data_IF_336356245113
#
_entry.id   IF_336356245113
#
_cell.length_a   1.000
_cell.length_b   1.000
_cell.length_c   1.000
_cell.angle_alpha   90.00
_cell.angle_beta   90.00
_cell.angle_gamma   90.00
#
_symmetry.space_group_name_H-M   'P 1'
#
loop_
_entity.id
_entity.type
_entity.pdbx_description
1 polymer ?
#
# COMPACT_ATOMS: atom_id res chain seq x y z
N UNK A 1 -25.85 -18.22 -6.37
CA UNK A 1 -24.61 -18.40 -6.01
C UNK A 1 -23.73 -17.21 -6.19
N UNK A 2 -23.84 -16.72 -4.77
CA UNK A 2 -23.16 -15.51 -4.76
C UNK A 2 -21.71 -15.33 -4.73
N UNK A 3 -20.84 -14.69 -6.05
CA UNK A 3 -19.67 -14.39 -5.74
C UNK A 3 -19.07 -14.15 -4.70
N UNK A 4 -18.27 -14.61 -4.14
CA UNK A 4 -17.63 -14.66 -2.30
C UNK A 4 -16.69 -13.09 -3.05
N UNK A 5 -16.76 -12.24 -2.18
CA UNK A 5 -16.40 -10.84 -2.54
C UNK A 5 -15.27 -11.19 -0.69
N UNK A 6 -14.93 -11.82 -0.76
CA UNK A 6 -14.29 -12.18 0.94
C UNK A 6 -12.96 -12.41 0.77
N UNK A 7 -12.46 -12.30 0.01
CA UNK A 7 -11.12 -12.45 -0.07
C UNK A 7 -10.48 -10.96 -1.42
N UNK A 8 -10.33 -10.06 -0.55
CA UNK A 8 -9.66 -9.01 -1.24
C UNK A 8 -8.36 -8.99 -1.40
N UNK A 9 -7.28 -8.52 -2.14
CA UNK A 9 -6.07 -8.33 -1.87
C UNK A 9 -5.38 -7.07 -2.60
N UNK A 10 -4.61 -6.66 -2.11
CA UNK A 10 -3.80 -5.95 -2.93
C UNK A 10 -2.08 -6.20 -3.26
N UNK A 11 -1.99 -6.13 -4.39
CA UNK A 11 -0.21 -6.30 -4.54
C UNK A 11 0.44 -4.75 -5.32
N UNK A 12 1.40 -5.13 -4.28
CA UNK A 12 2.65 -4.01 -4.99
C UNK A 12 3.75 -4.13 -5.04
N UNK A 13 4.48 -3.52 -6.14
CA UNK A 13 5.51 -3.00 -7.01
C UNK A 13 6.08 -2.02 -6.06
N UNK A 14 7.35 -2.24 -6.34
CA UNK A 14 8.45 -0.95 -5.90
C UNK A 14 10.02 -0.86 -6.88
N UNK A 15 9.95 -0.27 -7.62
CA UNK A 15 11.37 -0.37 -8.54
C UNK A 15 10.57 -1.08 -9.72
N UNK A 16 9.42 -1.43 -10.08
CA UNK A 16 9.02 -2.92 -10.97
C UNK A 16 9.31 -4.12 -10.67
N UNK A 17 10.08 -4.52 -9.48
CA UNK A 17 10.15 -5.50 -8.21
C UNK A 17 8.94 -5.58 -7.55
N UNK A 18 8.28 -7.17 -7.42
CA UNK A 18 7.49 -7.58 -6.13
C UNK A 18 7.76 -7.21 -4.66
N UNK A 19 7.11 -6.69 -4.18
CA UNK A 19 7.22 -6.70 -2.77
C UNK A 19 7.50 -8.09 -1.93
N UNK A 20 8.17 -8.09 -0.79
CA UNK A 20 8.65 -9.37 -0.28
C UNK A 20 7.03 -9.85 0.74
N UNK A 21 6.91 -10.74 1.37
CA UNK A 21 5.73 -11.35 2.11
C UNK A 21 6.12 -10.28 3.72
N UNK A 22 7.26 -9.77 3.88
CA UNK A 22 6.95 -9.09 5.14
C UNK A 22 6.40 -7.52 4.92
N UNK A 23 6.48 -6.94 3.86
CA UNK A 23 5.67 -6.12 3.25
C UNK A 23 4.40 -5.90 4.09
N UNK A 24 3.70 -6.99 3.38
CA UNK A 24 2.32 -7.20 3.60
C UNK A 24 1.76 -7.48 5.36
N UNK A 25 3.07 -8.36 5.92
CA UNK A 25 2.47 -8.73 6.98
C UNK A 25 2.61 -7.64 8.15
N UNK A 26 2.93 -6.60 7.69
CA UNK A 26 3.30 -5.05 8.19
C UNK A 26 2.19 -4.31 7.36
N UNK A 27 1.73 -4.74 6.62
CA UNK A 27 0.86 -3.17 6.11
C UNK A 27 0.18 -3.30 6.98
N UNK A 28 -0.67 -2.10 7.66
CA UNK A 28 -2.03 -2.02 8.54
C UNK A 28 -3.12 -1.47 7.63
N UNK A 29 -2.73 -0.62 7.01
CA UNK A 29 -3.77 0.50 5.88
C UNK A 29 -3.26 0.58 4.53
N UNK A 30 -3.95 0.40 3.62
CA UNK A 30 -3.91 0.58 2.07
C UNK A 30 -5.10 1.82 1.41
N UNK A 31 -4.40 3.19 1.48
CA UNK A 31 -5.65 4.34 1.17
C UNK A 31 -5.44 4.61 -0.13
N UNK A 32 -6.33 4.07 -1.32
CA UNK A 32 -5.79 4.91 -2.65
C UNK A 32 -7.30 6.05 -2.73
N UNK A 33 -6.98 6.89 -3.58
CA UNK A 33 -7.69 8.55 -3.45
C UNK A 33 -7.43 8.61 -5.28
N UNK A 34 -8.64 8.47 -5.79
CA UNK A 34 -8.55 9.00 -7.04
C UNK A 34 -9.23 10.90 -6.87
N UNK A 35 -8.58 11.22 -7.26
CA UNK A 35 -8.81 12.84 -7.34
C UNK A 35 -9.35 13.46 -8.52
N UNK A 36 -10.20 14.56 -8.63
CA UNK A 36 -10.58 15.15 -9.72
C UNK A 36 -10.10 16.46 -9.92
N UNK A 37 -9.95 16.70 -11.02
CA UNK A 37 -9.28 18.15 -11.60
C UNK A 37 -7.65 18.09 -11.66
N UNK A 38 -6.88 18.86 -11.01
CA UNK A 38 -5.67 18.79 -11.09
C UNK A 38 -4.82 18.17 -10.30
N UNK A 39 -5.61 17.91 -9.20
CA UNK A 39 -4.81 16.96 -8.32
C UNK A 39 -4.56 15.69 -8.42
N UNK A 40 -3.19 15.27 -8.47
CA UNK A 40 -2.77 13.75 -8.64
C UNK A 40 -3.37 12.76 -7.84
N UNK A 41 -3.81 11.71 -8.23
CA UNK A 41 -4.03 10.24 -7.45
C UNK A 41 -2.98 9.88 -6.43
N UNK A 42 -3.63 9.66 -5.03
CA UNK A 42 -2.31 9.31 -4.04
C UNK A 42 -2.81 7.65 -3.68
N UNK A 43 -1.66 6.99 -3.21
CA UNK A 43 -1.21 6.06 -2.60
C UNK A 43 -0.98 6.53 -1.08
N UNK A 44 -1.51 6.05 0.16
CA UNK A 44 -1.34 6.13 1.38
C UNK A 44 -0.92 4.70 1.96
N UNK A 45 0.39 3.75 2.17
CA UNK A 45 0.64 2.79 2.32
C UNK A 45 0.91 3.08 4.21
N UNK A 46 0.35 2.55 5.63
CA UNK A 46 0.59 2.80 6.23
C UNK A 46 1.38 1.26 7.18
N UNK A 47 2.57 1.36 7.61
CA UNK A 47 2.83 -0.07 8.12
C UNK A 47 3.56 0.21 9.73
N UNK A 48 2.97 -1.17 10.73
CA UNK A 48 3.41 -1.33 11.67
C UNK A 48 4.82 -1.74 11.41
N UNK A 49 5.79 -0.83 12.14
CA UNK A 49 7.93 -1.00 11.92
C UNK A 49 8.04 -0.67 13.43
N UNK A 50 7.35 -2.00 14.05
CA UNK A 50 7.67 -1.39 15.70
C UNK A 50 9.43 -2.48 15.89
N UNK A 51 9.32 -3.70 15.18
CA UNK A 51 10.34 -4.13 15.29
C UNK A 51 11.62 -3.81 13.75
N UNK A 52 11.64 -2.74 13.26
CA UNK A 52 12.11 -2.02 11.83
C UNK A 52 12.32 -3.01 11.26
N UNK A 53 11.37 -3.79 10.21
CA UNK A 53 11.84 -4.94 9.85
C UNK A 53 11.00 -4.07 8.26
N UNK A 54 10.54 -3.22 8.00
CA UNK A 54 10.41 -2.76 6.71
C UNK A 54 11.12 -1.55 6.17
N UNK A 55 12.03 -1.93 4.91
CA UNK A 55 13.10 -1.69 4.86
C UNK A 55 12.07 -0.12 3.75
N UNK A 56 12.80 1.02 3.90
CA UNK A 56 12.36 2.29 3.14
C UNK A 56 13.18 2.04 1.43
N UNK A 57 11.85 1.99 0.90
CA UNK A 57 12.29 2.51 -0.85
C UNK A 57 13.25 3.67 -1.08
N UNK A 58 14.14 3.28 -2.13
CA UNK A 58 15.12 4.28 -2.87
C UNK A 58 13.85 6.08 -3.24
N UNK A 59 14.56 6.33 -2.59
CA UNK A 59 14.09 7.89 -2.91
C UNK A 59 13.53 8.21 -4.35
N UNK A 60 12.55 8.58 -4.62
CA UNK A 60 11.89 8.32 -6.31
C UNK A 60 11.18 7.26 -7.12
N UNK A 61 11.44 5.80 -6.04
CA UNK A 61 11.17 5.01 -6.80
C UNK A 61 9.46 4.82 -6.94
N UNK A 62 9.24 4.16 -7.85
CA UNK A 62 7.89 4.04 -8.31
C UNK A 62 7.24 2.99 -7.93
N UNK A 63 5.86 3.48 -7.07
CA UNK A 63 4.92 2.46 -6.39
C UNK A 63 4.16 2.23 -7.32
N UNK A 64 3.63 1.01 -7.65
CA UNK A 64 2.74 0.57 -8.49
C UNK A 64 1.77 -0.66 -7.34
N UNK A 65 0.49 -0.32 -7.97
CA UNK A 65 -0.35 -0.80 -6.79
C UNK A 65 -1.35 -1.25 -8.00
N UNK A 66 -2.23 -2.82 -7.44
CA UNK A 66 -2.82 -3.02 -8.21
C UNK A 66 -4.17 -3.67 -6.55
N UNK A 67 -5.29 -3.85 -7.17
CA UNK A 67 -6.14 -4.78 -5.74
C UNK A 67 -7.46 -5.37 -6.94
N UNK A 68 -7.97 -5.62 -5.85
CA UNK A 68 -9.18 -6.94 -6.19
C UNK A 68 -9.70 -8.18 -5.61
N UNK A 69 -10.71 -9.06 -5.58
CA UNK A 69 -11.22 -9.43 -5.28
C UNK A 69 -10.95 -11.35 -6.00
N UNK A 70 -10.41 -11.92 -4.82
CA UNK A 70 -9.93 -13.48 -5.56
C UNK A 70 -10.82 -14.21 -6.27
N UNK A 71 -10.94 -14.50 -7.72
CA UNK A 71 -11.66 -15.47 -8.39
C UNK A 71 -13.02 -14.19 -9.01
N UNK A 72 -12.63 -13.01 -8.71
CA UNK A 72 -13.34 -12.07 -10.04
C UNK A 72 -12.67 -11.72 -10.34
N UNK A 73 -11.66 -11.17 -9.95
CA UNK A 73 -10.31 -9.54 -10.87
C UNK A 73 -9.55 -9.04 -10.30
N UNK A 74 -8.51 -8.43 -11.50
CA UNK A 74 -7.92 -7.25 -10.58
C UNK A 74 -7.75 -6.40 -11.84
N UNK A 75 -7.66 -4.96 -10.87
CA UNK A 75 -7.78 -4.12 -10.99
C UNK A 75 -6.61 -2.99 -10.66
N UNK A 76 -5.48 -3.10 -12.08
CA UNK A 76 -4.50 -1.72 -12.13
C UNK A 76 -4.64 -0.23 -11.65
N UNK A 77 -4.45 0.12 -10.47
CA UNK A 77 -4.79 1.55 -9.49
C UNK A 77 -4.27 2.52 -10.53
N UNK A 78 -2.79 2.45 -10.73
CA UNK A 78 -1.69 3.53 -11.16
C UNK A 78 -0.57 2.71 -10.70
N UNK A 79 0.10 4.09 -10.92
CA UNK A 79 1.50 3.76 -10.86
C UNK A 79 1.89 5.25 -10.49
N UNK A 80 2.45 5.68 -8.98
CA UNK A 80 3.14 6.59 -8.53
C UNK A 80 4.57 6.70 -7.73
N UNK A 81 5.29 8.12 -7.72
CA UNK A 81 6.59 8.50 -7.26
C UNK A 81 6.39 8.14 -5.59
N UNK A 82 7.03 7.89 -5.09
CA UNK A 82 7.11 7.94 -3.51
C UNK A 82 7.58 9.36 -3.27
N UNK A 83 6.60 10.25 -2.80
CA UNK A 83 6.80 11.20 -2.18
C UNK A 83 7.19 11.48 -0.71
N UNK A 84 7.01 11.11 0.16
CA UNK A 84 6.93 11.19 1.61
C UNK A 84 6.97 10.22 2.27
N UNK A 85 8.11 10.06 3.17
CA UNK A 85 8.02 8.68 4.32
C UNK A 85 8.07 9.42 6.25
N UNK A 86 6.91 9.58 6.19
CA UNK A 86 6.52 10.17 7.51
C UNK A 86 6.76 9.21 8.75
N UNK A 87 8.08 8.83 9.47
CA UNK A 87 7.87 8.46 10.77
C UNK A 87 6.65 9.06 12.05
N UNK A 88 6.10 7.99 12.11
CA UNK A 88 4.63 8.26 13.08
C UNK A 88 5.40 7.42 14.58
N UNK A 89 5.71 7.98 15.20
CA UNK A 89 5.42 7.69 16.83
C UNK A 89 4.12 6.81 17.29
N UNK A 90 4.10 5.71 17.26
CA UNK A 90 2.44 4.98 17.67
C UNK A 90 2.57 5.59 19.38
N UNK A 91 1.42 6.00 19.21
CA UNK A 91 0.59 6.82 20.93
C UNK A 91 0.90 5.80 22.01
N UNK A 92 1.96 5.93 22.73
CA UNK A 92 2.22 5.23 23.78
C UNK A 92 0.64 5.48 24.86
N UNK A 93 -0.20 4.50 24.81
CA UNK A 93 -1.38 5.06 25.73
C UNK A 93 -0.90 5.25 26.79
N UNK A 94 -0.34 6.40 27.56
CA UNK A 94 0.17 6.23 29.14
C UNK A 94 -1.25 7.06 29.94
N UNK A 95 -2.44 6.14 30.63
CA UNK A 95 -3.43 6.48 31.35
C UNK A 95 -4.09 5.21 31.95
#
# INVERSE_FOLDING_TARGET
MGLMRDKPFIEVTVGGKPVNAVFYERLSTATIRDEVGQDADTVELVFDDARNEVAAPAPGALIAVSFGFRGVGSWKMGSTQLRALPLRAGRTASG
#
